data_IF_878645224912
#
_entry.id   IF_878645224912
#
_cell.length_a   1.000
_cell.length_b   1.000
_cell.length_c   1.000
_cell.angle_alpha   90.00
_cell.angle_beta   90.00
_cell.angle_gamma   90.00
#
_symmetry.space_group_name_H-M   'P 1'
#
loop_
_entity.id
_entity.type
_entity.pdbx_description
1 polymer ?
#
# COMPACT_ATOMS: atom_id res chain seq x y z
N UNK A 1 -6.51 -17.79 17.33
CA UNK A 1 -5.38 -17.27 16.72
C UNK A 1 -5.20 -15.97 17.51
N UNK A 2 -4.42 -15.79 17.49
CA UNK A 2 -3.94 -14.07 18.55
C UNK A 2 -3.82 -13.43 17.24
N UNK A 3 -4.21 -11.95 17.89
CA UNK A 3 -4.19 -10.83 17.04
C UNK A 3 -2.94 -10.28 16.30
N UNK A 4 -2.06 -10.33 17.12
CA UNK A 4 -0.82 -10.27 16.07
C UNK A 4 -0.23 -11.30 14.81
N UNK A 5 -0.54 -12.96 15.30
CA UNK A 5 -0.46 -13.70 13.87
C UNK A 5 -1.52 -13.47 12.74
N UNK A 6 -3.00 -12.87 13.35
CA UNK A 6 -3.31 -12.60 12.39
C UNK A 6 -3.22 -10.96 11.62
N UNK A 7 -2.93 -10.63 12.10
CA UNK A 7 -1.69 -9.24 11.19
C UNK A 7 -0.90 -9.31 10.31
N UNK A 8 0.09 -10.52 10.81
CA UNK A 8 1.03 -10.85 9.95
C UNK A 8 0.91 -11.54 9.03
N UNK A 9 -0.42 -12.14 9.26
CA UNK A 9 -1.06 -13.37 8.25
C UNK A 9 -1.73 -11.86 7.12
N UNK A 10 -2.00 -11.11 7.63
CA UNK A 10 -2.81 -9.81 6.71
C UNK A 10 -1.82 -9.27 5.88
N UNK A 11 -0.78 -8.54 6.52
CA UNK A 11 0.95 -7.93 5.77
C UNK A 11 1.30 -9.10 5.07
N UNK A 12 1.69 -10.16 5.15
CA UNK A 12 1.95 -10.88 4.21
C UNK A 12 1.44 -11.23 3.15
N UNK A 13 0.10 -11.34 3.28
CA UNK A 13 -1.25 -11.38 2.24
C UNK A 13 -0.86 -10.44 1.09
N UNK A 14 -0.83 -9.16 1.56
CA UNK A 14 -0.93 -7.89 0.86
C UNK A 14 0.99 -7.34 0.30
N UNK A 15 1.47 -8.37 1.19
CA UNK A 15 2.54 -8.16 0.26
C UNK A 15 2.91 -9.59 -0.51
N UNK A 16 2.06 -10.32 -1.21
CA UNK A 16 2.09 -11.31 -2.13
C UNK A 16 1.05 -10.93 -3.35
N UNK A 17 -0.25 -10.22 -3.02
CA UNK A 17 -0.62 -9.52 -3.91
C UNK A 17 -0.12 -8.38 -4.86
N UNK A 18 1.05 -7.55 -4.33
CA UNK A 18 1.75 -6.71 -5.00
C UNK A 18 2.76 -7.34 -5.52
N UNK A 19 3.48 -8.70 -5.22
CA UNK A 19 3.58 -9.36 -6.29
C UNK A 19 2.94 -9.85 -7.60
N UNK A 20 2.09 -10.82 -6.87
CA UNK A 20 1.24 -11.29 -8.04
C UNK A 20 0.93 -9.84 -8.80
N UNK A 21 0.50 -8.75 -8.79
CA UNK A 21 0.11 -7.86 -9.43
C UNK A 21 1.36 -7.21 -10.78
N UNK A 22 2.28 -7.39 -10.04
CA UNK A 22 3.89 -7.00 -11.00
C UNK A 22 3.88 -8.82 -11.72
N UNK A 23 3.61 -9.51 -11.49
CA UNK A 23 3.82 -11.07 -12.19
C UNK A 23 5.21 -11.57 -11.60
N UNK A 24 5.35 -11.38 -10.50
CA UNK A 24 6.52 -11.96 -9.83
C UNK A 24 6.11 -12.68 -8.93
N UNK A 25 6.87 -14.36 -9.13
CA UNK A 25 6.46 -15.00 -8.16
C UNK A 25 7.78 -15.24 -6.74
N UNK A 26 7.29 -14.50 -5.94
CA UNK A 26 8.69 -14.63 -5.03
C UNK A 26 9.14 -16.28 -4.57
N UNK A 27 10.29 -16.47 -4.27
CA UNK A 27 10.73 -17.32 -3.80
C UNK A 27 10.26 -17.76 -2.33
N UNK A 28 10.50 -16.71 -1.49
CA UNK A 28 9.80 -16.80 0.02
C UNK A 28 8.92 -15.43 0.47
N UNK A 29 8.29 -15.42 1.42
CA UNK A 29 8.02 -14.25 1.71
C UNK A 29 7.42 -14.93 3.44
N UNK A 30 8.13 -13.78 4.49
CA UNK A 30 8.33 -14.04 5.76
C UNK A 30 7.92 -12.92 6.81
N UNK A 31 7.17 -13.30 7.69
CA UNK A 31 7.17 -11.96 8.56
C UNK A 31 8.27 -11.47 9.47
N UNK A 32 8.87 -10.78 9.49
CA UNK A 32 10.01 -10.14 10.43
C UNK A 32 9.79 -10.01 11.36
N UNK A 33 10.81 -9.41 12.90
CA UNK A 33 10.27 -9.10 13.99
C UNK A 33 10.89 -7.76 14.28
N UNK A 34 9.83 -6.91 15.12
CA UNK A 34 10.35 -5.37 15.61
C UNK A 34 11.89 -5.56 15.95
N UNK A 35 12.77 -4.95 16.06
CA UNK A 35 12.80 -3.54 14.94
C UNK A 35 13.18 -3.97 13.26
N UNK A 36 12.90 -4.64 12.50
CA UNK A 36 12.50 -4.71 11.36
C UNK A 36 11.56 -4.46 10.82
N UNK A 37 11.62 -4.08 9.29
CA UNK A 37 9.81 -4.03 8.66
C UNK A 37 9.06 -5.40 9.23
N UNK A 38 7.95 -5.45 8.85
CA UNK A 38 6.87 -5.67 9.10
C UNK A 38 7.38 -7.35 8.18
N UNK A 39 7.83 -7.69 6.63
CA UNK A 39 8.04 -8.85 5.82
C UNK A 39 9.03 -8.53 5.43
N UNK A 40 9.79 -9.61 4.86
CA UNK A 40 11.08 -10.18 3.94
C UNK A 40 10.44 -11.12 3.33
N UNK A 41 10.70 -10.71 1.93
CA UNK A 41 10.75 -11.09 0.96
C UNK A 41 12.29 -11.41 0.00
N UNK A 42 12.48 -12.22 -1.05
CA UNK A 42 13.46 -13.20 -1.80
C UNK A 42 12.88 -13.40 -2.87
N UNK A 43 13.47 -12.53 -3.90
CA UNK A 43 12.93 -12.87 -5.35
C UNK A 43 13.94 -13.67 -5.91
N UNK A 44 13.60 -14.37 -7.28
CA UNK A 44 14.49 -15.39 -7.89
C UNK A 44 15.45 -14.99 -8.07
N UNK A 45 15.82 -13.90 -8.88
CA UNK A 45 17.06 -12.88 -8.79
C UNK A 45 18.26 -12.35 -8.29
N UNK A 46 18.10 -12.84 -6.98
CA UNK A 46 18.34 -13.01 -5.93
C UNK A 46 18.48 -11.89 -4.98
N UNK A 47 17.41 -10.91 -5.14
CA UNK A 47 17.36 -9.78 -4.34
C UNK A 47 16.90 -9.89 -3.08
N UNK A 48 17.24 -9.22 -1.99
CA UNK A 48 16.18 -9.36 -0.93
C UNK A 48 15.76 -8.53 -0.95
N UNK A 49 14.21 -8.19 0.00
CA UNK A 49 13.22 -7.13 0.55
C UNK A 49 12.96 -6.99 2.04
N UNK A 50 13.22 -5.91 2.19
CA UNK A 50 12.40 -5.74 3.84
C UNK A 50 11.15 -4.77 3.27
N UNK A 51 10.15 -5.04 3.99
CA UNK A 51 8.83 -4.22 3.62
C UNK A 51 7.65 -4.05 4.57
N UNK A 52 8.11 -2.98 4.89
CA UNK A 52 7.17 -2.05 5.86
C UNK A 52 5.96 -2.11 5.41
N UNK A 53 4.91 -2.59 6.09
CA UNK A 53 3.02 -2.30 5.59
C UNK A 53 2.53 -1.95 6.20
N UNK A 54 1.50 -0.87 5.89
CA UNK A 54 0.93 -0.29 6.41
C UNK A 54 -0.37 0.04 5.67
N UNK A 55 -1.79 0.19 6.36
CA UNK A 55 -2.74 0.92 5.85
C UNK A 55 -2.85 2.48 5.47
N UNK A 56 -3.67 2.77 4.50
CA UNK A 56 -4.01 4.50 4.29
C UNK A 56 -5.28 4.76 4.76
N UNK A 57 -6.09 5.21 5.88
CA UNK A 57 -7.31 5.08 5.88
C UNK A 57 -7.83 6.74 5.09
N UNK A 58 -9.20 6.62 4.98
CA UNK A 58 -9.77 8.01 4.96
C UNK A 58 -9.84 8.90 5.86
N UNK A 59 -9.35 10.07 5.89
CA UNK A 59 -9.43 11.29 6.35
C UNK A 59 -8.38 11.24 7.64
N UNK A 60 -7.60 10.30 7.43
CA UNK A 60 -6.14 9.98 8.13
C UNK A 60 -5.49 11.68 8.68
N UNK A 61 -5.64 12.33 7.25
CA UNK A 61 -4.47 14.00 7.36
C UNK A 61 -5.37 14.79 8.09
N UNK A 62 -6.97 14.47 8.40
CA UNK A 62 -7.59 15.43 9.44
C UNK A 62 -7.72 15.05 10.79
N UNK A 63 -7.65 13.85 10.75
CA UNK A 63 -7.44 13.29 11.93
C UNK A 63 -6.11 13.13 12.93
N UNK A 64 -5.43 13.46 12.05
CA UNK A 64 -3.91 13.86 12.54
C UNK A 64 -3.73 15.43 13.45
N UNK A 65 -4.10 16.22 12.15
CA UNK A 65 -4.33 17.45 12.58
C UNK A 65 -5.43 18.23 13.79
N UNK A 66 -6.44 17.09 13.49
CA UNK A 66 -7.81 17.75 14.27
C UNK A 66 -7.48 17.89 15.97
N UNK A 67 -7.64 19.05 16.23
CA UNK A 67 -6.84 19.75 17.78
C UNK A 67 -8.34 18.91 18.86
N UNK A 68 -8.18 18.24 19.34
CA UNK A 68 -9.38 17.05 20.60
C UNK A 68 -10.69 17.82 20.56
N UNK A 69 -10.33 19.15 20.81
CA UNK A 69 -12.26 19.81 20.89
C UNK A 69 -12.94 19.48 19.21
N UNK A 70 -12.36 19.74 18.45
CA UNK A 70 -12.74 19.64 17.02
C UNK A 70 -13.57 18.58 16.54
N UNK A 71 -12.37 17.22 17.32
CA UNK A 71 -12.47 16.17 16.62
C UNK A 71 -14.02 15.58 17.50
N UNK A 72 -14.26 15.88 19.03
CA UNK A 72 -15.22 16.15 19.15
C UNK A 72 -16.63 16.88 19.52
N UNK A 73 -16.72 17.88 19.05
CA UNK A 73 -17.31 18.65 18.18
C UNK A 73 -18.04 18.22 16.79
N UNK A 74 -16.94 17.58 15.57
CA UNK A 74 -17.09 17.16 14.72
C UNK A 74 -18.40 15.91 14.81
N UNK A 75 -17.81 14.67 16.19
CA UNK A 75 -18.58 13.77 16.50
C UNK A 75 -20.05 13.66 17.22
N UNK A 76 -20.33 15.49 17.35
CA UNK A 76 -21.37 15.25 18.04
C UNK A 76 -22.30 16.23 17.07
N UNK A 77 -21.60 17.06 16.18
CA UNK A 77 -22.39 17.69 15.18
C UNK A 77 -22.70 16.79 13.66
N UNK A 78 -22.41 15.58 13.63
CA UNK A 78 -22.33 14.43 13.00
C UNK A 78 -23.57 13.52 12.71
N UNK A 79 -24.65 14.03 13.62
CA UNK A 79 -25.70 13.12 13.88
C UNK A 79 -25.24 11.30 14.10
N UNK A 80 -23.95 11.00 14.37
CA UNK A 80 -23.53 9.45 14.89
C UNK A 80 -22.27 9.50 13.64
N UNK A 81 -21.61 8.29 14.02
CA UNK A 81 -20.57 7.95 13.98
C UNK A 81 -20.25 8.13 11.69
N UNK A 82 -21.46 8.25 11.36
CA UNK A 82 -21.47 8.22 9.68
C UNK A 82 -20.70 8.82 8.72
N UNK A 83 -20.47 10.60 9.52
CA UNK A 83 -20.24 11.50 8.40
C UNK A 83 -19.26 11.66 8.01
N UNK A 84 -17.98 11.30 8.81
CA UNK A 84 -16.36 11.12 8.63
C UNK A 84 -16.05 10.34 7.74
N UNK A 85 -17.13 8.88 7.59
CA UNK A 85 -16.99 7.83 7.01
C UNK A 85 -17.03 7.69 5.93
N UNK A 86 -17.87 8.75 5.28
CA UNK A 86 -18.06 8.62 3.63
C UNK A 86 -16.98 9.98 2.74
N UNK A 87 -15.80 10.22 3.47
CA UNK A 87 -14.84 10.98 2.07
C UNK A 87 -14.11 9.83 1.81
N UNK A 88 -13.71 9.78 0.47
CA UNK A 88 -12.59 8.83 -0.21
C UNK A 88 -11.35 9.18 0.74
N UNK A 89 -10.32 8.00 0.48
CA UNK A 89 -8.82 8.69 0.83
C UNK A 89 -8.34 9.72 0.06
N UNK A 90 -7.88 10.02 0.24
CA UNK A 90 -6.84 11.05 -0.84
C UNK A 90 -5.27 10.90 -0.87
N UNK A 91 -4.78 12.16 -1.96
CA UNK A 91 -3.31 12.42 -1.58
C UNK A 91 -2.62 12.83 -0.54
N UNK A 92 -3.31 13.65 0.30
CA UNK A 92 -3.01 13.99 1.46
C UNK A 92 -2.79 13.06 2.87
N UNK A 93 -3.81 12.21 2.88
CA UNK A 93 -3.91 10.86 3.46
C UNK A 93 -3.03 9.92 3.27
N UNK A 94 -2.50 9.76 1.93
CA UNK A 94 -1.43 9.10 1.62
C UNK A 94 0.49 10.04 2.50
N UNK A 95 0.14 10.94 1.54
CA UNK A 95 1.37 11.52 2.42
C UNK A 95 1.98 11.83 4.00
N UNK A 96 0.36 12.06 5.04
CA UNK A 96 0.41 11.91 5.75
C UNK A 96 0.99 10.65 6.38
N UNK A 97 0.39 9.41 5.63
CA UNK A 97 1.22 8.10 6.51
C UNK A 97 2.43 7.90 6.06
N UNK A 98 2.75 8.47 5.05
CA UNK A 98 4.36 8.28 4.29
C UNK A 98 5.11 8.56 5.54
N UNK A 99 4.47 10.24 5.48
CA UNK A 99 5.64 11.26 6.72
C UNK A 99 5.66 10.47 8.19
N UNK A 100 4.80 9.57 8.35
CA UNK A 100 4.55 8.62 9.87
C UNK A 100 5.79 7.76 9.53
N UNK A 101 6.00 7.33 8.23
CA UNK A 101 6.59 5.80 8.31
C UNK A 101 8.65 6.45 7.47
N UNK A 102 8.57 7.30 6.88
CA UNK A 102 9.96 7.98 6.93
C UNK A 102 10.81 8.32 8.10
N UNK A 103 10.09 8.96 9.27
CA UNK A 103 11.03 9.00 10.79
C UNK A 103 11.51 7.73 11.25
N UNK A 104 10.94 6.76 10.94
CA UNK A 104 11.32 5.11 11.57
C UNK A 104 12.21 4.86 11.32
N UNK A 105 12.96 4.64 11.96
CA UNK A 105 14.20 4.14 11.96
C UNK A 105 14.57 2.42 12.11
N UNK A 106 14.38 1.66 10.78
CA UNK A 106 13.98 0.27 11.21
C UNK A 106 15.56 -0.29 10.92
N UNK A 107 15.80 -1.76 11.47
CA UNK A 107 16.82 -2.59 11.48
C UNK A 107 16.56 -3.24 10.40
N UNK A 108 17.02 -3.14 9.05
CA UNK A 108 17.22 -3.45 7.84
C UNK A 108 17.95 -4.76 8.13
N UNK A 109 17.66 -5.93 7.68
CA UNK A 109 18.57 -6.92 7.54
C UNK A 109 20.04 -6.82 6.37
N UNK A 110 21.06 -7.04 6.32
CA UNK A 110 22.10 -6.78 5.89
C UNK A 110 21.49 -7.42 4.20
N UNK A 111 21.88 -6.72 3.21
CA UNK A 111 21.76 -6.69 1.98
C UNK A 111 20.26 -6.54 1.46
N UNK A 112 19.57 -6.06 2.40
CA UNK A 112 17.85 -6.01 1.98
C UNK A 112 17.69 -4.69 1.19
N UNK A 113 16.68 -4.51 0.46
CA UNK A 113 16.08 -2.93 0.16
C UNK A 113 14.93 -2.86 0.94
N UNK A 114 14.85 -1.67 1.54
CA UNK A 114 13.60 -1.08 2.17
C UNK A 114 12.48 -0.58 1.00
N UNK A 115 11.34 -1.45 1.26
CA UNK A 115 10.59 -0.67 0.56
C UNK A 115 9.06 -0.62 1.73
N UNK A 116 8.17 0.36 0.60
CA UNK A 116 7.12 0.78 1.98
C UNK A 116 5.56 0.47 1.04
N UNK A 117 4.79 -0.37 1.51
CA UNK A 117 3.81 -0.65 0.70
C UNK A 117 2.21 -0.23 1.55
N UNK A 118 1.83 0.90 1.09
CA UNK A 118 0.70 1.68 1.58
C UNK A 118 -0.49 0.46 0.81
N UNK A 119 -1.74 0.13 1.64
CA UNK A 119 -2.57 -0.70 1.10
C UNK A 119 -3.72 -0.08 1.71
N UNK A 120 -4.99 0.88 0.40
CA UNK A 120 -5.43 1.54 0.38
C UNK A 120 -6.97 1.07 -0.10
N UNK A 121 -7.52 1.31 0.87
CA UNK A 121 -9.07 0.47 0.68
C UNK A 121 -9.22 -0.78 1.65
N UNK A 122 -8.59 -1.09 2.39
CA UNK A 122 -8.70 -2.51 2.93
C UNK A 122 -10.21 -2.38 3.79
N UNK A 123 -10.82 -3.29 3.62
CA UNK A 123 -12.18 -4.22 4.45
C UNK A 123 -11.36 -4.69 5.67
N UNK A 124 -11.69 -3.71 6.77
CA UNK A 124 -11.48 -3.83 8.04
C UNK A 124 -12.89 -3.28 8.87
N UNK A 125 -13.60 -3.98 9.34
CA UNK A 125 -14.89 -3.61 10.55
C UNK A 125 -16.70 -3.32 9.18
N UNK A 126 -16.68 -4.63 8.62
CA UNK A 126 -18.49 -4.78 9.23
C UNK A 126 -19.10 -3.61 8.17
N UNK A 127 -18.26 -2.37 7.72
CA UNK A 127 -19.25 -1.09 7.32
C UNK A 127 -19.33 -1.33 5.73
N UNK A 128 -20.28 -1.30 5.61
CA UNK A 128 -20.69 -1.15 3.86
C UNK A 128 -19.92 -0.50 3.18
N UNK A 129 -19.25 -1.21 1.89
CA UNK A 129 -18.14 -0.80 0.91
C UNK A 129 -18.63 0.84 0.38
N UNK A 130 -17.95 1.60 1.33
CA UNK A 130 -17.93 3.06 0.33
C UNK A 130 -17.00 2.33 -0.71
N UNK A 131 -17.29 2.02 -1.87
CA UNK A 131 -16.41 2.01 -3.03
C UNK A 131 -15.35 3.31 -2.96
N UNK A 132 -13.85 2.65 -2.53
CA UNK A 132 -13.06 3.64 -2.45
C UNK A 132 -12.45 3.93 -3.78
N UNK A 133 -13.15 5.33 -4.04
CA UNK A 133 -12.99 6.24 -5.38
C UNK A 133 -11.23 7.22 -4.86
N UNK A 134 -10.31 6.38 -4.37
CA UNK A 134 -8.75 7.52 -4.05
C UNK A 134 -9.32 8.20 -5.69
N UNK A 135 -9.70 9.82 -5.34
CA UNK A 135 -9.60 10.95 -6.04
C UNK A 135 -7.92 11.01 -5.74
N UNK A 136 -6.99 10.32 -6.33
CA UNK A 136 -5.59 10.43 -6.13
C UNK A 136 -4.95 10.59 -7.88
N UNK A 137 -4.65 11.72 -7.73
CA UNK A 137 -3.83 11.77 -9.19
C UNK A 137 -2.05 11.39 -9.03
N UNK A 138 -1.35 11.20 -10.25
CA UNK A 138 -0.05 10.97 -9.93
C UNK A 138 0.86 12.37 -9.76
N UNK A 139 0.66 13.08 -9.88
CA UNK A 139 1.14 14.70 -10.29
C UNK A 139 0.62 15.44 -9.04
N UNK A 140 -0.22 15.05 -7.94
CA UNK A 140 -0.42 15.53 -6.24
C UNK A 140 0.39 14.53 -5.96
N UNK A 141 0.20 13.16 -5.97
CA UNK A 141 1.01 12.13 -4.97
C UNK A 141 2.59 13.02 -5.27
N UNK A 142 3.21 13.30 -6.40
CA UNK A 142 4.15 13.55 -6.49
C UNK A 142 4.99 14.94 -6.12
N UNK A 143 3.76 16.08 -6.01
CA UNK A 143 3.72 17.13 -5.37
C UNK A 143 4.26 17.06 -3.82
N UNK A 144 3.39 16.14 -3.25
CA UNK A 144 3.29 16.02 -2.05
C UNK A 144 4.34 15.19 -1.61
N UNK A 145 4.92 14.07 -2.04
CA UNK A 145 5.75 13.39 -0.99
C UNK A 145 6.72 13.02 -1.98
N UNK A 146 7.04 13.48 -3.08
CA UNK A 146 8.32 13.55 -3.83
C UNK A 146 9.81 13.74 -2.72
N UNK A 147 9.68 14.53 -2.57
CA UNK A 147 10.78 15.65 -1.61
C UNK A 147 10.89 14.45 -0.47
N UNK A 148 10.11 14.37 0.26
CA UNK A 148 10.34 13.95 1.83
C UNK A 148 10.61 12.06 1.21
N UNK A 149 10.24 11.11 0.32
CA UNK A 149 10.58 9.93 -0.06
C UNK A 149 11.81 10.33 -0.48
N UNK A 150 12.62 11.27 -1.24
CA UNK A 150 14.08 11.35 -1.78
C UNK A 150 14.71 11.03 -0.50
N UNK A 151 14.82 12.05 0.00
CA UNK A 151 15.29 11.89 1.79
C UNK A 151 15.23 10.63 2.32
N UNK A 152 14.38 9.85 2.66
CA UNK A 152 14.09 9.13 3.43
C UNK A 152 14.79 7.94 2.66
N UNK A 153 14.65 6.53 3.64
CA UNK A 153 15.85 5.30 3.08
C UNK A 153 14.90 4.35 2.40
N UNK A 154 13.84 4.86 1.98
CA UNK A 154 12.66 3.65 1.26
C UNK A 154 13.52 4.01 -0.35
N UNK A 155 13.86 2.89 -0.71
CA UNK A 155 14.01 2.77 -2.36
C UNK A 155 12.47 2.59 -3.18
N UNK A 156 11.90 1.87 -2.49
CA UNK A 156 10.41 1.70 -3.30
C UNK A 156 9.11 2.01 -2.41
N UNK A 157 8.13 2.72 -2.71
CA UNK A 157 6.90 2.75 -2.31
C UNK A 157 5.87 2.59 -2.93
N UNK A 158 5.51 1.69 -2.49
CA UNK A 158 3.65 1.23 -3.18
C UNK A 158 2.58 1.80 -2.82
N UNK A 159 1.61 1.72 -3.62
CA UNK A 159 0.28 2.51 -3.51
C UNK A 159 -0.73 1.29 -3.83
N UNK A 160 -0.73 -0.01 -2.81
CA UNK A 160 -1.88 -0.73 -3.60
C UNK A 160 -3.24 -0.51 -3.61
N UNK A 161 -4.74 -0.25 -4.24
CA UNK A 161 -5.88 0.18 -3.86
C UNK A 161 -6.50 -0.88 -4.54
N UNK A 162 -7.28 -1.11 -3.29
CA UNK A 162 -8.20 -2.52 -3.40
C UNK A 162 -9.05 -2.97 -4.65
N UNK A 163 -9.80 -1.46 -4.53
CA UNK A 163 -10.94 -1.33 -5.53
C UNK A 163 -10.59 -0.85 -6.39
N UNK A 164 -9.76 -1.01 -7.75
CA UNK A 164 -9.83 -0.12 -8.61
C UNK A 164 -8.75 -0.70 -10.14
N UNK A 165 -7.86 -2.37 -8.83
CA UNK A 165 -6.85 -2.58 -9.97
C UNK A 165 -5.60 -1.11 -10.43
N UNK A 166 -5.68 -1.03 -9.61
CA UNK A 166 -4.34 0.32 -9.08
C UNK A 166 -3.12 -0.09 -8.33
N UNK A 167 -2.13 -0.38 -9.30
CA UNK A 167 -0.54 -0.72 -8.16
C UNK A 167 0.06 0.68 -8.84
N UNK A 168 0.43 1.56 -8.03
CA UNK A 168 1.04 2.41 -8.38
C UNK A 168 2.59 2.44 -7.46
N UNK A 169 3.77 3.22 -7.79
CA UNK A 169 5.11 2.61 -7.64
C UNK A 169 5.68 3.55 -7.69
N UNK A 170 6.31 4.67 -6.43
CA UNK A 170 7.13 5.51 -6.48
C UNK A 170 8.76 4.84 -6.02
N UNK A 171 9.62 5.55 -6.86
CA UNK A 171 11.10 5.34 -6.69
C UNK A 171 11.66 6.95 -7.25
N UNK A 172 13.35 6.67 -6.66
CA UNK A 172 13.71 7.88 -7.03
C UNK A 172 13.73 8.31 -8.27
N UNK A 173 14.18 7.68 -9.42
CA UNK A 173 14.11 7.23 -11.00
C UNK A 173 12.86 8.42 -11.20
N UNK A 174 12.08 7.28 -11.42
CA UNK A 174 10.53 7.61 -11.90
C UNK A 174 9.48 8.50 -11.11
N UNK A 175 9.62 8.51 -9.89
CA UNK A 175 8.61 9.09 -8.85
C UNK A 175 7.61 8.35 -9.30
N UNK A 176 6.07 8.62 -8.77
CA UNK A 176 4.87 7.54 -8.63
C UNK A 176 4.53 7.83 -9.92
N UNK A 177 4.52 6.49 -10.73
CA UNK A 177 3.77 6.34 -11.74
C UNK A 177 3.50 5.22 -11.81
N UNK A 178 2.25 4.58 -13.06
CA UNK A 178 1.34 3.35 -12.94
C UNK A 178 2.10 2.33 -13.14
N UNK A 179 1.52 1.19 -12.38
CA UNK A 179 2.37 0.07 -12.96
C UNK A 179 0.54 -0.66 -13.41
N UNK A 180 1.16 -1.11 -14.67
CA UNK A 180 0.39 -2.00 -15.25
C UNK A 180 0.36 -3.61 -15.19
N UNK A 181 -0.36 -4.61 -14.61
CA UNK A 181 -0.30 -5.88 -14.57
C UNK A 181 0.37 -6.31 -16.24
N UNK A 182 0.99 -7.00 -15.79
CA UNK A 182 2.10 -7.88 -17.38
C UNK A 182 0.59 -8.13 -17.90
N UNK A 183 0.80 -7.66 -19.35
CA UNK A 183 -0.53 -7.97 -20.64
C UNK A 183 -0.60 -9.41 -20.52
N UNK A 184 -1.89 -10.07 -20.44
CA UNK A 184 -1.73 -11.69 -20.70
C UNK A 184 -1.40 -11.84 -22.50
N UNK A 185 -0.94 -12.71 -22.60
CA UNK A 185 -0.60 -12.79 -24.16
C UNK A 185 -2.27 -13.40 -24.39
N UNK A 186 -2.51 -12.84 -25.46
CA UNK A 186 -3.78 -13.61 -26.23
C UNK A 186 -3.35 -14.50 -27.15
N UNK A 187 -2.69 -16.13 -25.63
CA UNK A 187 -3.11 -17.18 -26.57
C UNK A 187 -3.82 -18.43 -25.89
N UNK A 188 -5.55 -17.96 -26.19
CA UNK A 188 -6.73 -19.17 -26.55
C UNK A 188 -6.36 -19.64 -28.17
N UNK A 189 -5.28 -20.91 -27.53
CA UNK A 189 -5.33 -22.26 -28.81
C UNK A 189 -5.88 -22.13 -29.74
N UNK A 190 -5.93 -21.75 -30.82
CA UNK A 190 -6.59 -22.87 -31.99
C UNK A 190 -5.46 -24.11 -32.62
N UNK A 191 -5.84 -25.24 -32.24
CA UNK A 191 -5.77 -26.26 -32.58
C UNK A 191 -5.39 -26.24 -34.68
N UNK A 192 -4.61 -26.58 -34.98
CA UNK A 192 -4.71 -26.78 -36.24
C UNK A 192 -5.62 -28.23 -36.78
N UNK A 193 -7.06 -27.89 -37.05
CA UNK A 193 -7.31 -28.92 -38.14
C UNK A 193 -6.63 -29.59 -38.78
N UNK A 194 -6.67 -31.28 -38.24
CA UNK A 194 -6.31 -31.87 -39.89
C UNK A 194 -7.31 -32.21 -40.47
N UNK A 195 -6.82 -32.06 -41.79
CA UNK A 195 -7.53 -32.53 -43.03
C UNK A 195 -6.77 -33.38 -43.21
N UNK A 196 -8.03 -34.54 -43.46
CA UNK A 196 -7.64 -35.45 -44.61
C UNK A 196 -8.23 -35.60 -45.61
#
# INVERSE_FOLDING_TARGET
MDQQTLQQNREREWVRRLFAQKGIDPLEVRSLQCPAPDVGVTLSDGRSLAIEVTEVLAGEHARRNARKKDVQLAQQAAGGIGAIFTRPACALDVACRIEAKISKDYQVPRGHQLHLLLAAGTFEHGAMATALLLYITIQELNQLTHEMLALSHYQHVYLHVQLGRGLYEWNRRDRWHEIHPPAVPPDGRAKPQADM
#
